data_IF_173706510168
#
_entry.id   IF_173706510168
#
_cell.length_a   1.000
_cell.length_b   1.000
_cell.length_c   1.000
_cell.angle_alpha   90.00
_cell.angle_beta   90.00
_cell.angle_gamma   90.00
#
_symmetry.space_group_name_H-M   'P 1'
#
loop_
_entity.id
_entity.type
_entity.pdbx_description
1 polymer ?
#
# COMPACT_ATOMS: atom_id res chain seq x y z
N UNK A 1 6.47 -11.75 -3.67
CA UNK A 1 7.11 -13.20 -2.73
C UNK A 1 8.52 -13.26 -2.44
N UNK A 2 9.15 -13.55 -3.74
CA UNK A 2 11.02 -13.44 -3.03
C UNK A 2 11.45 -12.33 -2.54
N UNK A 3 11.33 -11.47 -2.18
CA UNK A 3 11.55 -10.25 -1.52
C UNK A 3 11.09 -10.45 0.16
N UNK A 4 9.80 -10.78 -0.01
CA UNK A 4 9.37 -11.27 1.06
C UNK A 4 9.99 -12.50 2.26
N UNK A 5 10.30 -13.66 1.53
CA UNK A 5 10.88 -14.62 1.64
C UNK A 5 12.61 -14.51 2.10
N UNK A 6 12.95 -13.25 0.90
CA UNK A 6 14.73 -13.04 1.33
C UNK A 6 14.64 -12.40 2.22
N UNK A 7 13.88 -11.25 2.63
CA UNK A 7 13.79 -10.31 3.51
C UNK A 7 14.04 -10.98 5.33
N UNK A 8 13.17 -12.19 5.54
CA UNK A 8 12.61 -12.84 6.31
C UNK A 8 14.23 -13.35 6.81
N UNK A 9 14.76 -13.99 5.42
CA UNK A 9 15.91 -14.97 5.83
C UNK A 9 16.81 -14.40 6.01
N UNK A 10 17.14 -13.57 5.50
CA UNK A 10 18.25 -12.22 6.16
C UNK A 10 18.01 -11.51 7.55
N UNK A 11 16.77 -11.25 7.89
CA UNK A 11 16.40 -10.79 9.06
C UNK A 11 16.70 -11.79 10.03
N UNK A 12 17.09 -12.83 9.64
CA UNK A 12 16.68 -14.74 10.71
C UNK A 12 18.31 -14.47 10.49
N UNK A 13 19.00 -14.45 9.05
CA UNK A 13 20.40 -14.60 9.88
C UNK A 13 21.44 -13.76 10.35
N UNK A 14 20.66 -12.70 10.41
CA UNK A 14 21.19 -11.44 11.09
C UNK A 14 21.04 -11.42 12.21
N UNK A 15 20.10 -11.71 12.72
CA UNK A 15 19.56 -12.32 13.91
C UNK A 15 20.61 -13.16 14.86
N UNK A 16 20.26 -14.40 14.45
CA UNK A 16 21.65 -16.00 14.72
C UNK A 16 22.57 -15.61 14.62
N UNK A 17 22.95 -14.55 13.83
CA UNK A 17 24.45 -14.06 13.50
C UNK A 17 25.00 -13.07 15.05
N UNK A 18 23.65 -12.26 15.02
CA UNK A 18 24.10 -11.43 16.22
C UNK A 18 23.57 -12.82 17.67
N UNK A 19 23.09 -12.93 17.87
CA UNK A 19 23.43 -14.05 18.97
C UNK A 19 24.66 -14.66 19.53
N UNK A 20 25.05 -15.40 18.18
CA UNK A 20 26.36 -16.09 18.17
C UNK A 20 27.63 -15.06 18.75
N UNK A 21 27.30 -13.90 18.32
CA UNK A 21 28.50 -12.76 18.44
C UNK A 21 28.24 -12.46 19.92
N UNK A 22 26.71 -11.75 20.36
CA UNK A 22 26.39 -12.06 21.70
C UNK A 22 26.67 -13.03 22.29
N UNK A 23 26.63 -13.84 22.52
CA UNK A 23 26.98 -15.20 22.94
C UNK A 23 28.41 -15.45 23.14
N UNK A 24 29.51 -15.26 21.80
CA UNK A 24 30.56 -15.49 22.05
C UNK A 24 31.32 -14.05 22.68
N UNK A 25 30.91 -13.08 22.37
CA UNK A 25 31.68 -11.78 23.59
C UNK A 25 31.21 -12.14 24.67
N UNK A 26 29.69 -12.53 25.56
CA UNK A 26 29.42 -13.08 27.01
C UNK A 26 30.70 -13.85 27.40
N UNK A 27 31.13 -15.05 26.35
CA UNK A 27 31.81 -15.93 27.10
C UNK A 27 33.48 -15.29 26.94
N UNK A 28 33.97 -14.37 25.99
CA UNK A 28 35.05 -13.88 26.57
C UNK A 28 35.22 -12.47 27.85
N UNK A 29 34.20 -11.99 27.84
CA UNK A 29 34.15 -11.09 29.10
C UNK A 29 33.93 -12.03 30.10
N UNK A 30 33.23 -13.21 30.21
CA UNK A 30 33.08 -13.56 31.31
C UNK A 30 34.35 -14.59 31.60
N UNK A 31 35.41 -15.12 30.47
CA UNK A 31 36.37 -15.26 31.06
C UNK A 31 37.68 -14.46 31.46
N UNK A 32 37.43 -13.35 30.76
CA UNK A 32 38.41 -12.81 31.28
C UNK A 32 38.00 -11.75 32.38
N UNK A 33 36.73 -11.74 32.94
CA UNK A 33 36.34 -11.20 34.04
C UNK A 33 36.83 -12.31 35.31
N UNK A 34 36.86 -13.48 34.86
CA UNK A 34 36.94 -15.09 36.01
C UNK A 34 38.52 -14.64 36.33
N UNK A 35 39.30 -14.80 35.13
CA UNK A 35 41.03 -14.44 35.06
C UNK A 35 41.22 -13.69 35.83
N UNK A 36 40.26 -12.19 36.18
CA UNK A 36 40.63 -11.35 37.44
C UNK A 36 40.32 -11.71 38.79
N UNK A 37 39.94 -12.73 38.98
CA UNK A 37 40.04 -13.16 40.17
C UNK A 37 39.86 -14.69 40.65
N UNK A 38 40.53 -15.54 39.81
CA UNK A 38 40.78 -16.64 39.46
C UNK A 38 42.25 -17.00 38.72
N UNK A 39 43.13 -17.84 39.07
CA UNK A 39 44.47 -17.68 38.52
C UNK A 39 44.29 -18.72 37.20
N UNK A 40 43.74 -18.24 35.89
CA UNK A 40 43.19 -19.24 35.09
C UNK A 40 44.51 -19.61 33.43
N UNK A 41 44.79 -20.69 33.60
CA UNK A 41 46.14 -20.56 32.70
C UNK A 41 45.77 -19.75 31.20
N UNK A 42 46.67 -18.74 31.19
CA UNK A 42 46.93 -17.84 29.89
C UNK A 42 46.95 -18.65 28.44
N UNK A 43 47.09 -19.85 28.49
CA UNK A 43 47.09 -20.94 27.25
C UNK A 43 45.81 -20.75 27.07
N UNK A 44 44.50 -21.37 27.88
CA UNK A 44 43.23 -20.88 27.68
C UNK A 44 42.75 -20.02 27.33
N UNK A 45 43.01 -18.88 28.03
CA UNK A 45 42.45 -17.62 27.66
C UNK A 45 42.68 -17.77 26.36
N UNK A 46 44.23 -17.77 25.70
CA UNK A 46 44.20 -17.31 24.43
C UNK A 46 43.41 -17.88 23.39
N UNK A 47 43.27 -19.49 23.76
CA UNK A 47 43.04 -20.42 22.76
C UNK A 47 41.62 -20.20 22.80
N UNK A 48 40.94 -19.58 23.62
CA UNK A 48 39.31 -19.36 23.67
C UNK A 48 38.60 -17.88 22.85
N UNK A 49 40.18 -16.85 23.16
CA UNK A 49 39.87 -15.42 22.46
C UNK A 49 40.02 -15.75 20.97
N UNK A 50 41.14 -16.41 20.39
CA UNK A 50 41.81 -17.13 18.97
C UNK A 50 40.63 -17.66 18.19
N UNK A 51 39.67 -19.04 19.17
CA UNK A 51 38.39 -19.43 18.38
C UNK A 51 36.88 -18.06 18.67
N UNK A 52 36.65 -17.49 19.22
CA UNK A 52 35.92 -16.43 19.05
C UNK A 52 36.12 -15.35 18.09
N UNK A 53 37.24 -14.94 18.05
CA UNK A 53 37.69 -14.05 16.96
C UNK A 53 37.69 -14.50 15.55
N UNK A 54 38.07 -15.95 15.24
CA UNK A 54 38.01 -16.77 13.87
C UNK A 54 36.32 -17.03 13.57
N UNK A 55 35.47 -17.50 14.77
CA UNK A 55 34.22 -17.71 14.08
C UNK A 55 33.38 -16.29 14.49
N UNK A 56 33.88 -15.43 14.74
CA UNK A 56 33.72 -13.63 14.55
C UNK A 56 33.79 -13.71 12.89
N UNK A 57 35.42 -14.02 12.21
CA UNK A 57 35.61 -13.53 11.04
C UNK A 57 34.89 -14.17 9.97
N UNK A 58 34.50 -15.84 10.47
CA UNK A 58 33.95 -16.34 9.69
C UNK A 58 32.52 -16.05 9.45
N UNK A 59 31.79 -15.58 10.38
CA UNK A 59 30.15 -15.29 10.67
C UNK A 59 30.09 -13.71 9.80
N UNK A 60 31.16 -12.82 10.01
CA UNK A 60 30.95 -11.84 9.09
C UNK A 60 31.63 -12.23 7.70
N UNK A 61 32.51 -12.92 7.07
CA UNK A 61 32.62 -13.49 5.97
C UNK A 61 31.23 -13.93 4.96
N UNK A 62 30.39 -15.18 6.19
CA UNK A 62 29.23 -15.63 5.24
C UNK A 62 28.12 -14.63 5.37
N UNK A 63 27.86 -13.39 6.34
CA UNK A 63 27.07 -11.88 5.77
C UNK A 63 27.63 -11.61 4.42
N UNK A 64 28.66 -10.94 5.22
CA UNK A 64 29.15 -10.19 3.78
C UNK A 64 29.08 -11.11 2.73
N UNK A 65 29.15 -12.57 1.67
CA UNK A 65 29.07 -13.46 1.01
C UNK A 65 27.41 -13.69 0.88
N UNK A 66 26.72 -13.87 1.72
CA UNK A 66 25.28 -14.03 1.24
C UNK A 66 24.42 -13.11 1.21
N UNK A 67 25.17 -11.37 1.71
CA UNK A 67 24.48 -9.84 1.53
C UNK A 67 25.03 -9.56 -0.27
N UNK A 68 26.28 -10.18 -0.98
CA UNK A 68 26.58 -10.27 -2.03
C UNK A 68 25.62 -10.50 -2.96
N UNK A 69 25.34 -12.17 -2.50
CA UNK A 69 24.22 -13.08 -3.39
C UNK A 69 23.31 -12.55 -3.77
N UNK A 70 22.75 -11.72 -2.46
CA UNK A 70 21.01 -11.22 -2.57
C UNK A 70 21.01 -10.14 -3.33
N UNK A 71 22.52 -9.22 -3.08
CA UNK A 71 22.70 -7.88 -4.16
C UNK A 71 22.29 -8.63 -5.53
N UNK A 72 23.27 -9.52 -5.99
CA UNK A 72 23.06 -10.20 -7.37
C UNK A 72 21.75 -10.53 -7.81
N UNK A 73 21.23 -11.65 -7.07
CA UNK A 73 20.27 -11.80 -7.38
C UNK A 73 18.85 -10.76 -7.39
N UNK A 74 18.90 -10.33 -6.43
CA UNK A 74 17.66 -8.95 -6.64
C UNK A 74 18.08 -7.82 -7.57
N UNK A 75 19.63 -8.00 -8.08
CA UNK A 75 19.88 -6.97 -9.30
C UNK A 75 19.32 -7.59 -10.73
N UNK A 76 19.37 -8.95 -10.83
CA UNK A 76 19.35 -10.04 -12.29
C UNK A 76 17.29 -10.23 -12.04
N UNK A 77 17.17 -10.53 -11.16
CA UNK A 77 15.71 -10.24 -10.97
C UNK A 77 15.31 -8.98 -11.17
N UNK A 78 15.31 -7.77 -10.87
CA UNK A 78 14.90 -6.46 -11.24
C UNK A 78 14.95 -6.32 -12.65
N UNK A 79 16.57 -6.63 -13.41
CA UNK A 79 16.86 -6.31 -14.42
C UNK A 79 15.47 -7.29 -15.38
N UNK A 80 15.53 -8.32 -14.29
CA UNK A 80 14.47 -9.07 -15.44
C UNK A 80 13.04 -8.83 -15.58
N UNK A 81 12.54 -7.94 -14.40
CA UNK A 81 11.58 -7.67 -14.55
C UNK A 81 11.43 -6.51 -15.19
N UNK A 82 12.24 -5.71 -14.97
CA UNK A 82 12.16 -4.52 -16.04
C UNK A 82 12.23 -4.70 -17.59
N UNK A 83 13.12 -5.68 -18.24
CA UNK A 83 13.09 -6.16 -19.21
C UNK A 83 11.71 -6.63 -19.60
N UNK A 84 10.82 -7.70 -18.62
CA UNK A 84 9.64 -7.89 -19.52
C UNK A 84 8.53 -6.91 -19.30
N UNK A 85 8.93 -5.58 -18.32
CA UNK A 85 8.18 -4.44 -18.23
C UNK A 85 7.96 -3.74 -19.00
N UNK A 86 9.16 -3.17 -19.98
CA UNK A 86 9.47 -2.55 -20.85
C UNK A 86 8.76 -3.34 -21.99
N UNK A 87 8.91 -4.37 -22.33
CA UNK A 87 7.97 -5.02 -23.21
C UNK A 87 6.57 -5.40 -23.41
N UNK A 88 5.99 -5.09 -22.25
CA UNK A 88 4.60 -4.86 -22.31
C UNK A 88 4.66 -3.33 -22.11
N UNK A 89 4.98 -2.44 -21.90
CA UNK A 89 4.77 -1.06 -22.27
C UNK A 89 4.90 -0.95 -23.32
N UNK A 90 5.93 -1.68 -24.03
CA UNK A 90 5.80 -1.46 -25.88
C UNK A 90 4.82 -1.85 -26.14
N UNK A 91 4.33 -2.90 -25.74
CA UNK A 91 2.85 -4.00 -26.71
C UNK A 91 1.58 -3.01 -26.04
N UNK A 92 1.58 -2.30 -25.21
CA UNK A 92 0.80 -1.70 -24.63
C UNK A 92 0.70 -0.06 -25.57
N UNK A 93 1.66 0.32 -25.58
CA UNK A 93 1.78 1.43 -27.02
C UNK A 93 1.14 1.16 -27.66
N UNK A 94 1.58 -0.12 -28.60
CA UNK A 94 1.18 -0.18 -30.11
C UNK A 94 -0.12 -0.53 -29.93
N UNK A 95 -0.83 -1.32 -28.75
CA UNK A 95 -2.17 -1.03 -28.77
C UNK A 95 -3.28 -0.26 -28.66
N UNK A 96 -2.37 1.22 -27.60
CA UNK A 96 -3.01 2.44 -27.65
C UNK A 96 -2.90 3.11 -28.88
N UNK A 97 -1.53 3.24 -30.03
CA UNK A 97 -1.33 4.24 -30.67
C UNK A 97 -1.50 3.68 -32.03
N UNK A 98 -1.64 2.30 -32.30
CA UNK A 98 -1.20 1.98 -33.49
C UNK A 98 -2.24 0.94 -33.69
N UNK A 99 -3.03 1.15 -33.24
CA UNK A 99 -4.50 0.24 -33.64
C UNK A 99 -4.12 -1.24 -33.79
N UNK A 100 -3.38 -2.08 -32.20
CA UNK A 100 -2.87 -3.24 -32.64
C UNK A 100 -3.57 -3.94 -31.73
N UNK A 101 -4.18 -5.04 -31.50
CA UNK A 101 -4.88 -6.07 -31.14
C UNK A 101 -4.44 -6.39 -29.83
N UNK A 102 -5.51 -6.39 -28.94
CA UNK A 102 -5.90 -6.04 -27.48
C UNK A 102 -5.13 -7.56 -27.04
N UNK A 103 -3.69 -7.84 -26.45
CA UNK A 103 -3.04 -9.17 -25.96
C UNK A 103 -4.37 -9.83 -24.87
N UNK A 104 -4.51 -10.97 -24.72
CA UNK A 104 -5.07 -11.64 -23.69
C UNK A 104 -3.90 -12.19 -22.47
N UNK A 105 -3.92 -11.85 -21.38
CA UNK A 105 -2.80 -12.08 -20.56
C UNK A 105 -3.78 -12.23 -18.94
N UNK A 106 -2.57 -12.77 -17.87
CA UNK A 106 -2.77 -12.65 -17.16
C UNK A 106 -1.94 -12.12 -15.74
N UNK A 107 -1.12 -11.72 -16.69
CA UNK A 107 0.65 -11.67 -16.40
C UNK A 107 0.24 -10.26 -15.34
N UNK A 108 0.77 -10.58 -14.11
CA UNK A 108 1.08 -9.51 -13.23
C UNK A 108 1.50 -8.03 -13.73
N UNK A 109 2.74 -8.47 -14.17
CA UNK A 109 3.84 -7.49 -15.06
C UNK A 109 3.06 -6.92 -16.20
N UNK A 110 2.02 -7.45 -17.53
CA UNK A 110 1.46 -6.64 -18.03
C UNK A 110 0.18 -5.23 -17.32
N UNK A 111 -0.30 -5.70 -16.36
CA UNK A 111 -1.56 -5.34 -15.56
C UNK A 111 -0.99 -4.04 -14.57
N UNK A 112 0.70 -4.29 -14.47
CA UNK A 112 1.65 -3.04 -13.93
C UNK A 112 1.81 -1.93 -14.83
N UNK A 113 2.51 -2.49 -15.87
CA UNK A 113 2.79 -2.28 -17.24
C UNK A 113 1.82 -0.85 -17.69
N UNK A 114 0.20 -1.28 -17.59
CA UNK A 114 -1.19 -0.92 -18.45
C UNK A 114 -0.85 0.13 -17.50
N UNK A 115 -1.20 -0.10 -15.93
CA UNK A 115 -1.67 0.88 -14.79
C UNK A 115 -0.83 2.13 -14.88
N UNK A 116 1.17 1.93 -14.95
CA UNK A 116 1.91 2.85 -14.56
C UNK A 116 1.60 3.79 -16.35
N UNK A 117 1.16 3.55 -17.14
CA UNK A 117 0.85 4.09 -18.12
C UNK A 117 -0.52 5.38 -17.68
N UNK A 118 -1.80 4.64 -17.46
CA UNK A 118 -2.93 5.17 -17.10
C UNK A 118 -2.53 6.27 -16.08
N UNK A 119 -2.00 6.56 -15.05
CA UNK A 119 -1.59 7.26 -14.26
C UNK A 119 -1.09 7.97 -14.89
N UNK A 120 -0.53 8.11 -15.86
CA UNK A 120 0.67 9.37 -16.30
C UNK A 120 -0.10 9.90 -17.31
N UNK A 121 -1.20 9.80 -17.76
CA UNK A 121 -2.06 9.76 -18.93
C UNK A 121 -3.33 10.78 -18.80
N UNK A 122 -3.96 11.63 -19.57
CA UNK A 122 -5.03 12.62 -18.97
C UNK A 122 -5.95 11.53 -18.85
N UNK A 123 -7.13 12.31 -18.01
CA UNK A 123 -8.58 11.80 -18.10
C UNK A 123 -9.30 11.08 -19.52
N UNK A 124 -9.06 12.11 -20.46
CA UNK A 124 -9.76 11.34 -21.59
C UNK A 124 -9.04 10.29 -22.12
N UNK A 125 -8.18 9.54 -21.79
CA UNK A 125 -7.90 8.63 -22.52
C UNK A 125 -8.39 6.87 -21.41
N UNK A 126 -9.20 7.43 -20.31
CA UNK A 126 -9.25 6.72 -19.42
C UNK A 126 -10.00 5.77 -19.34
N UNK A 127 -11.46 5.95 -20.32
CA UNK A 127 -11.76 4.58 -21.00
C UNK A 127 -11.36 3.64 -22.26
N UNK A 128 -10.41 4.51 -22.60
CA UNK A 128 -9.62 3.80 -23.29
C UNK A 128 -8.78 2.53 -22.54
N UNK A 129 -8.17 3.39 -21.58
CA UNK A 129 -7.99 1.95 -20.58
C UNK A 129 -8.49 0.64 -19.94
N UNK A 130 -9.90 1.12 -19.61
CA UNK A 130 -10.95 0.94 -19.03
C UNK A 130 -11.00 -0.46 -20.00
N UNK A 131 -11.46 -0.15 -21.22
CA UNK A 131 -11.48 -1.16 -22.58
C UNK A 131 -10.73 -2.29 -22.26
N UNK A 132 -9.84 -1.44 -22.86
CA UNK A 132 -8.29 -2.81 -22.81
C UNK A 132 -7.95 -3.39 -21.58
N UNK A 133 -8.30 -2.96 -21.29
CA UNK A 133 -8.04 -3.63 -18.89
C UNK A 133 -9.37 -4.40 -19.15
N UNK A 134 -9.96 -4.61 -19.45
CA UNK A 134 -11.06 -5.41 -19.81
C UNK A 134 -11.23 -6.17 -20.98
N UNK A 135 -10.34 -6.20 -22.10
CA UNK A 135 -10.63 -6.52 -23.06
C UNK A 135 -8.99 -8.02 -23.08
N UNK A 136 -8.32 -7.42 -22.33
CA UNK A 136 -6.84 -7.82 -22.30
C UNK A 136 -7.38 -9.29 -21.31
N UNK A 137 -8.45 -9.32 -20.29
CA UNK A 137 -8.69 -10.32 -19.09
C UNK A 137 -8.04 -9.91 -17.83
N UNK A 138 -7.48 -8.99 -17.64
CA UNK A 138 -7.18 -8.71 -16.51
C UNK A 138 -8.17 -7.82 -15.72
N UNK A 139 -9.04 -7.56 -15.92
CA UNK A 139 -10.15 -7.17 -14.86
C UNK A 139 -11.30 -8.10 -14.65
N UNK A 140 -11.21 -9.39 -15.51
CA UNK A 140 -12.03 -10.63 -14.66
C UNK A 140 -10.73 -11.77 -13.69
N UNK A 141 -9.51 -11.38 -14.44
CA UNK A 141 -8.43 -11.92 -13.18
C UNK A 141 -8.46 -11.44 -12.37
N UNK A 142 -8.17 -9.95 -11.76
CA UNK A 142 -8.74 -8.81 -10.35
C UNK A 142 -9.83 -9.52 -9.70
N UNK A 143 -10.99 -8.97 -10.71
CA UNK A 143 -12.25 -9.80 -10.09
C UNK A 143 -12.48 -11.16 -8.94
N UNK A 144 -11.47 -12.06 -10.02
CA UNK A 144 -11.37 -13.48 -10.12
C UNK A 144 -10.76 -13.79 -8.38
N UNK A 145 -9.55 -12.49 -7.98
CA UNK A 145 -8.99 -12.79 -6.65
C UNK A 145 -9.28 -12.07 -6.01
N UNK A 146 -10.20 -11.34 -6.15
CA UNK A 146 -11.13 -10.68 -4.65
C UNK A 146 -12.14 -11.61 -4.43
N UNK A 147 -12.32 -12.55 -5.18
CA UNK A 147 -13.73 -13.47 -5.01
C UNK A 147 -13.02 -14.73 -4.18
N UNK A 148 -12.10 -15.05 -4.64
CA UNK A 148 -11.44 -16.60 -4.54
C UNK A 148 -10.05 -16.85 -3.77
N UNK A 149 -9.39 -15.78 -3.88
CA UNK A 149 -8.31 -15.88 -3.59
C UNK A 149 -7.87 -15.32 -1.55
N UNK A 150 -7.06 -16.45 -1.01
CA UNK A 150 -7.56 -15.71 0.73
C UNK A 150 -5.82 -14.88 0.64
N UNK A 151 -5.10 -15.09 -0.16
CA UNK A 151 -3.76 -14.43 0.28
C UNK A 151 -4.42 -13.00 0.33
N UNK A 152 -3.91 -11.80 1.06
CA UNK A 152 -4.01 -10.73 1.84
C UNK A 152 -3.50 -9.28 0.63
N UNK A 153 -2.02 -10.16 0.47
CA UNK A 153 -1.22 -9.20 -1.02
C UNK A 153 -1.79 -9.09 -2.35
N UNK A 154 -2.05 -10.14 -2.55
CA UNK A 154 -2.97 -10.22 -4.01
C UNK A 154 -4.30 -9.82 -4.23
N UNK A 155 -4.74 -9.80 -3.21
CA UNK A 155 -6.00 -8.87 -3.04
C UNK A 155 -5.93 -7.40 -3.11
N UNK A 156 -4.72 -7.03 -2.04
CA UNK A 156 -4.24 -5.71 -2.07
C UNK A 156 -4.35 -5.02 -3.24
N UNK A 157 -3.03 -5.82 -4.07
CA UNK A 157 -2.79 -5.51 -5.41
C UNK A 157 -4.07 -5.17 -6.69
N UNK A 158 -5.04 -6.29 -6.50
CA UNK A 158 -6.38 -5.96 -6.99
C UNK A 158 -6.68 -5.27 -6.75
N UNK A 159 -7.25 -4.99 -5.94
CA UNK A 159 -7.70 -3.05 -5.09
C UNK A 159 -7.40 -2.09 -5.89
N UNK A 160 -4.99 -2.33 -5.59
CA UNK A 160 -5.01 -1.05 -6.53
C UNK A 160 -5.69 -1.12 -7.35
N UNK A 161 -4.99 -2.32 -8.42
CA UNK A 161 -5.79 -1.96 -9.78
C UNK A 161 -6.78 -1.21 -10.20
N UNK A 162 -7.66 -1.67 -9.42
CA UNK A 162 -9.12 -1.41 -9.59
C UNK A 162 -9.31 0.19 -8.78
N UNK A 163 -8.79 0.36 -8.30
CA UNK A 163 -8.72 2.33 -7.96
C UNK A 163 -7.81 3.10 -9.15
N UNK A 164 -7.15 2.49 -9.84
CA UNK A 164 -6.45 3.08 -11.08
C UNK A 164 -7.81 3.19 -11.90
N UNK A 165 -7.79 2.15 -12.53
CA UNK A 165 -8.91 1.85 -13.34
C UNK A 165 -10.14 2.42 -13.00
N UNK A 166 -10.31 2.31 -12.42
CA UNK A 166 -11.81 3.27 -11.92
C UNK A 166 -12.74 2.31 -12.34
N UNK A 167 -13.10 1.19 -13.08
CA UNK A 167 -13.86 0.94 -13.46
C UNK A 167 -15.62 0.43 -12.89
N UNK A 168 -16.68 1.20 -13.15
CA UNK A 168 -18.00 1.79 -12.85
C UNK A 168 -18.62 0.35 -12.65
N UNK A 169 -18.90 -0.87 -13.63
CA UNK A 169 -19.30 -1.88 -13.92
C UNK A 169 -19.37 -2.56 -12.75
N UNK A 170 -18.62 -2.43 -12.23
CA UNK A 170 -17.72 -3.58 -10.53
C UNK A 170 -18.54 -3.25 -9.16
N UNK A 171 -18.65 -1.86 -8.88
CA UNK A 171 -18.90 -1.63 -7.41
C UNK A 171 -19.17 -2.11 -6.23
N UNK A 172 -20.36 -2.85 -6.59
CA UNK A 172 -20.66 -3.93 -5.65
C UNK A 172 -20.07 -5.17 -4.80
N UNK A 173 -18.68 -5.39 -5.80
CA UNK A 173 -17.70 -5.95 -5.58
C UNK A 173 -16.54 -5.06 -4.43
N UNK A 174 -16.49 -3.86 -4.60
CA UNK A 174 -15.67 -3.12 -3.68
C UNK A 174 -16.50 -2.73 -2.75
N UNK A 175 -17.72 -2.62 -2.55
CA UNK A 175 -18.81 -2.30 -1.54
C UNK A 175 -18.83 -3.72 -0.17
N UNK A 176 -18.54 -4.59 -1.08
CA UNK A 176 -18.25 -5.76 -0.32
C UNK A 176 -16.70 -6.13 0.63
N UNK A 177 -15.94 -5.40 -0.37
CA UNK A 177 -14.38 -5.94 0.06
C UNK A 177 -14.13 -4.55 1.10
N UNK A 178 -15.44 -3.35 1.44
CA UNK A 178 -14.81 -2.71 2.75
C UNK A 178 -15.68 -3.07 4.07
N UNK A 179 -16.34 -4.19 3.65
CA UNK A 179 -16.53 -4.91 4.99
C UNK A 179 -15.79 -6.43 5.22
N UNK A 180 -14.15 -6.75 4.48
CA UNK A 180 -13.99 -7.24 4.87
C UNK A 180 -13.15 -7.29 6.30
N UNK A 181 -12.88 -8.26 7.10
CA UNK A 181 -12.87 -8.53 8.34
C UNK A 181 -10.66 -7.20 8.33
N UNK A 182 -10.60 -7.55 7.39
CA UNK A 182 -8.71 -7.04 7.29
C UNK A 182 -8.74 -6.05 7.07
N UNK A 183 -8.78 -4.36 8.02
CA UNK A 183 -8.84 -3.65 8.03
C UNK A 183 -7.80 -2.49 6.55
N UNK A 184 -6.86 -2.89 6.18
CA UNK A 184 -6.03 -2.38 5.14
C UNK A 184 -6.85 -2.96 3.89
N UNK A 185 -7.14 -4.10 3.93
CA UNK A 185 -7.96 -4.11 2.36
C UNK A 185 -9.42 -3.69 2.40
N UNK A 186 -10.16 -3.32 3.32
CA UNK A 186 -11.18 -2.78 3.49
C UNK A 186 -10.96 -0.89 3.40
N UNK A 187 -9.74 -0.16 3.74
CA UNK A 187 -9.16 0.76 3.35
C UNK A 187 -8.70 1.00 2.12
N UNK A 188 -8.37 0.11 1.30
CA UNK A 188 -7.92 0.23 -0.16
C UNK A 188 -8.88 0.12 -1.14
N UNK A 189 -9.93 -1.01 -0.31
CA UNK A 189 -11.82 -1.15 -0.93
C UNK A 189 -12.09 0.30 -1.04
N UNK A 190 -12.11 1.05 0.02
CA UNK A 190 -13.10 2.10 0.30
C UNK A 190 -12.42 3.30 -0.65
N UNK A 191 -11.30 3.56 -0.91
CA UNK A 191 -10.08 4.39 -1.74
C UNK A 191 -10.69 3.82 -3.19
N UNK A 192 -10.30 2.62 -3.89
CA UNK A 192 -11.31 2.16 -5.30
C UNK A 192 -12.53 2.86 -5.10
N UNK A 193 -13.49 2.42 -4.27
CA UNK A 193 -14.73 2.37 -4.38
C UNK A 193 -14.75 4.39 -4.63
N UNK A 194 -14.06 5.35 -3.69
CA UNK A 194 -14.30 6.71 -3.96
C UNK A 194 -13.72 6.85 -5.49
N UNK A 195 -12.56 6.80 -5.90
CA UNK A 195 -12.08 6.80 -7.22
C UNK A 195 -13.10 6.20 -8.05
N UNK A 196 -13.28 5.53 -8.08
CA UNK A 196 -14.50 4.76 -9.12
C UNK A 196 -16.10 5.75 -9.49
N UNK A 197 -16.37 5.70 -8.08
CA UNK A 197 -17.68 6.81 -8.05
C UNK A 197 -17.30 8.61 -8.61
N UNK A 198 -15.62 8.53 -8.38
CA UNK A 198 -15.51 10.37 -8.94
C UNK A 198 -15.74 10.38 -10.15
N UNK A 199 -15.28 9.01 -10.97
CA UNK A 199 -15.36 9.05 -12.37
C UNK A 199 -16.98 8.67 -12.79
N UNK A 200 -17.90 8.06 -11.79
CA UNK A 200 -19.13 7.74 -12.17
C UNK A 200 -20.33 8.94 -12.52
N UNK A 201 -20.97 8.63 -13.48
CA UNK A 201 -22.25 9.58 -13.77
C UNK A 201 -23.30 9.28 -12.58
N UNK A 202 -23.04 9.86 -10.93
CA UNK A 202 -24.15 9.28 -10.55
C UNK A 202 -24.73 10.01 -9.39
N UNK A 203 -26.00 10.52 -9.46
CA UNK A 203 -26.10 11.40 -8.52
C UNK A 203 -25.74 11.28 -7.13
N UNK A 204 -25.46 13.16 -6.79
CA UNK A 204 -25.58 13.08 -5.21
C UNK A 204 -25.96 12.09 -3.87
N UNK A 205 -27.37 12.07 -4.15
CA UNK A 205 -28.57 10.77 -3.55
C UNK A 205 -27.80 9.32 -3.55
N UNK A 206 -27.06 8.82 -4.41
CA UNK A 206 -26.56 7.35 -4.36
C UNK A 206 -25.04 8.03 -4.05
N UNK A 207 -24.85 9.03 -3.74
CA UNK A 207 -23.25 8.78 -3.13
C UNK A 207 -23.74 8.62 -1.70
N UNK A 208 -24.69 9.53 -1.64
CA UNK A 208 -24.79 10.22 0.39
C UNK A 208 -25.40 8.70 0.51
N UNK A 209 -26.44 7.28 0.14
CA UNK A 209 -27.24 6.23 0.39
C UNK A 209 -25.35 5.19 0.40
N UNK A 210 -24.57 5.51 -0.52
CA UNK A 210 -23.36 4.63 -0.24
C UNK A 210 -22.49 4.24 0.81
N UNK A 211 -21.88 5.73 0.61
CA UNK A 211 -20.51 6.71 1.65
C UNK A 211 -21.40 7.16 2.70
N UNK A 212 -22.57 7.16 3.17
CA UNK A 212 -22.83 7.72 4.65
C UNK A 212 -22.90 6.25 5.86
N UNK A 213 -23.64 5.44 5.50
CA UNK A 213 -23.50 4.28 6.24
C UNK A 213 -21.89 3.52 6.89
N UNK A 214 -20.74 4.09 5.70
CA UNK A 214 -19.76 3.70 5.49
C UNK A 214 -18.96 4.65 6.79
N UNK A 215 -19.33 5.78 6.51
CA UNK A 215 -18.33 6.49 7.18
C UNK A 215 -19.35 6.14 8.75
N UNK A 216 -20.21 6.15 8.91
CA UNK A 216 -21.26 5.82 10.11
C UNK A 216 -20.65 4.54 10.72
N UNK A 217 -20.11 3.50 10.16
CA UNK A 217 -20.13 2.73 10.58
C UNK A 217 -18.81 2.19 12.17
N UNK A 218 -18.04 3.72 12.31
CA UNK A 218 -16.99 3.74 13.21
C UNK A 218 -15.71 2.81 12.84
N UNK A 219 -15.53 2.31 11.86
CA UNK A 219 -14.52 1.75 11.40
C UNK A 219 -13.36 2.15 10.97
N UNK A 220 -13.36 3.35 10.37
CA UNK A 220 -12.56 4.56 9.44
C UNK A 220 -12.02 5.48 10.67
N UNK A 221 -10.67 5.43 10.76
CA UNK A 221 -10.04 6.95 11.37
C UNK A 221 -11.01 8.72 10.72
N UNK A 222 -10.42 9.41 11.18
CA UNK A 222 -10.65 10.46 10.24
C UNK A 222 -9.84 10.63 9.07
N UNK A 223 -8.69 10.64 9.18
CA UNK A 223 -7.54 10.35 7.74
C UNK A 223 -8.28 9.90 6.93
N UNK A 224 -8.73 8.53 7.05
CA UNK A 224 -9.39 7.51 6.23
C UNK A 224 -10.72 8.50 5.57
N UNK A 225 -11.45 8.75 6.33
CA UNK A 225 -12.64 9.60 6.03
C UNK A 225 -12.14 10.54 5.40
N UNK A 226 -11.33 11.55 5.50
CA UNK A 226 -10.97 12.59 4.65
C UNK A 226 -10.52 12.34 3.10
N UNK A 227 -9.49 11.70 3.32
CA UNK A 227 -8.83 10.94 1.79
C UNK A 227 -10.34 10.38 0.85
N UNK A 228 -10.72 9.56 1.73
CA UNK A 228 -11.88 8.74 0.48
C UNK A 228 -13.07 10.04 0.10
N UNK A 229 -13.36 10.99 1.13
CA UNK A 229 -13.36 12.15 0.27
C UNK A 229 -13.02 13.50 -0.87
N UNK A 230 -11.89 13.00 -0.13
CA UNK A 230 -10.82 14.28 -1.36
C UNK A 230 -10.90 12.95 -2.89
N UNK A 231 -11.13 11.66 -2.45
CA UNK A 231 -11.11 10.85 -3.75
C UNK A 231 -12.37 10.90 -4.66
N UNK A 232 -13.48 11.11 -4.17
CA UNK A 232 -14.84 11.84 -4.72
C UNK A 232 -14.64 12.79 -5.96
N UNK A 233 -13.67 13.66 -5.68
CA UNK A 233 -13.82 14.58 -6.86
C UNK A 233 -15.30 15.45 -6.38
N UNK A 234 -15.52 15.78 -8.13
CA UNK A 234 -16.42 16.55 -7.74
C UNK A 234 -17.31 16.17 -7.34
N UNK A 235 -17.83 14.64 -6.98
CA UNK A 235 -18.94 14.39 -6.73
C UNK A 235 -18.54 14.33 -5.06
N UNK A 236 -18.13 14.19 -4.32
CA UNK A 236 -18.12 14.47 -3.10
C UNK A 236 -18.94 15.88 -2.85
N UNK A 237 -19.10 16.54 -3.45
CA UNK A 237 -19.92 17.63 -3.25
C UNK A 237 -21.06 17.86 -2.08
N UNK A 238 -22.36 16.92 -2.53
CA UNK A 238 -23.49 16.58 -1.73
C UNK A 238 -23.03 15.69 -0.33
N UNK A 239 -22.32 15.40 -0.32
CA UNK A 239 -21.81 14.17 0.83
C UNK A 239 -20.59 15.29 1.92
N UNK A 240 -20.45 16.21 1.37
CA UNK A 240 -19.28 17.49 1.88
C UNK A 240 -20.51 17.92 2.73
N UNK A 241 -21.28 18.64 2.14
CA UNK A 241 -22.25 19.67 2.25
C UNK A 241 -23.39 18.49 3.60
N UNK A 242 -23.28 17.59 3.18
CA UNK A 242 -24.24 16.48 4.45
C UNK A 242 -23.56 16.32 5.33
N UNK A 243 -22.05 15.87 5.37
CA UNK A 243 -21.38 15.83 6.60
C UNK A 243 -21.15 17.06 7.85
N UNK A 244 -20.90 18.47 6.96
CA UNK A 244 -20.57 19.72 7.07
C UNK A 244 -21.64 20.00 8.38
N UNK A 245 -23.01 19.37 8.18
CA UNK A 245 -24.36 19.68 9.45
C UNK A 245 -23.92 19.69 10.76
N UNK A 246 -24.58 20.73 11.47
CA UNK A 246 -24.12 20.63 13.25
C UNK A 246 -25.16 19.34 13.49
N UNK A 247 -25.74 18.60 12.87
CA UNK A 247 -26.40 17.36 13.15
C UNK A 247 -25.66 15.99 13.47
N UNK A 248 -24.38 15.96 12.37
CA UNK A 248 -23.54 15.36 12.03
C UNK A 248 -22.56 14.94 13.28
N UNK A 249 -21.72 13.77 13.68
CA UNK A 249 -20.98 13.27 14.54
C UNK A 249 -19.92 14.57 13.75
N UNK A 250 -18.96 15.11 15.26
CA UNK A 250 -17.87 16.00 15.59
C UNK A 250 -16.95 15.13 14.64
N UNK A 251 -16.55 14.03 14.21
CA UNK A 251 -15.33 13.51 14.01
C UNK A 251 -15.42 13.64 11.96
N UNK A 252 -17.15 13.32 11.75
CA UNK A 252 -17.54 13.50 10.37
C UNK A 252 -17.09 14.71 10.01
N UNK A 253 -18.23 15.91 10.71
CA UNK A 253 -17.61 17.38 10.20
C UNK A 253 -16.17 17.68 10.43
N UNK A 254 -15.53 17.29 11.28
CA UNK A 254 -13.96 17.11 10.93
C UNK A 254 -13.06 17.11 9.65
N UNK A 255 -13.79 15.83 9.37
CA UNK A 255 -13.33 15.18 8.03
C UNK A 255 -13.72 15.81 6.85
N UNK A 256 -14.95 16.10 6.93
CA UNK A 256 -15.53 17.33 5.59
C UNK A 256 -14.90 18.16 5.64
N UNK A 257 -14.57 19.00 6.94
CA UNK A 257 -14.08 20.53 6.73
C UNK A 257 -12.36 20.27 6.13
N UNK A 258 -12.06 19.20 6.76
CA UNK A 258 -10.26 19.30 6.33
C UNK A 258 -10.24 18.83 4.98
N UNK A 259 -11.52 18.07 4.15
CA UNK A 259 -11.53 17.67 2.73
C UNK A 259 -12.20 18.87 1.88
N UNK A 260 -13.05 19.83 2.36
CA UNK A 260 -13.48 20.88 1.96
C UNK A 260 -11.73 22.08 1.81
N UNK A 261 -11.25 21.76 2.94
CA UNK A 261 -9.56 22.83 2.73
C UNK A 261 -8.84 21.97 1.58
N UNK A 262 -8.98 21.40 1.42
CA UNK A 262 -8.18 20.59 -0.21
C UNK A 262 -8.37 20.66 -1.43
N UNK A 263 -9.67 21.03 -1.29
CA UNK A 263 -10.22 21.68 -2.80
C UNK A 263 -10.52 22.92 -3.41
N UNK A 264 -10.02 23.66 -2.37
CA UNK A 264 -9.85 25.34 -2.02
C UNK A 264 -10.68 25.90 -3.01
N UNK A 265 -11.96 25.48 -3.12
CA UNK A 265 -13.14 25.99 -3.74
C UNK A 265 -14.02 27.37 -2.08
N UNK A 266 -13.51 28.05 -3.06
CA UNK A 266 -14.56 29.40 -2.75
C UNK A 266 -15.99 29.39 -2.39
N UNK A 267 -16.89 28.61 -3.24
CA UNK A 267 -17.98 28.19 -2.77
C UNK A 267 -18.40 27.27 -1.73
N UNK A 268 -17.33 27.18 -0.96
CA UNK A 268 -17.78 25.99 -0.21
C UNK A 268 -17.70 25.94 1.52
N UNK A 269 -16.90 27.58 1.14
CA UNK A 269 -16.46 28.19 2.27
C UNK A 269 -17.43 28.41 2.80
N UNK A 270 -18.61 28.84 2.37
CA UNK A 270 -20.14 28.83 3.75
C UNK A 270 -20.47 27.76 4.27
N UNK A 271 -19.84 26.50 4.08
CA UNK A 271 -20.76 25.27 5.23
C UNK A 271 -19.29 25.40 6.17
N UNK A 272 -17.87 25.77 6.22
CA UNK A 272 -16.90 25.96 7.55
C UNK A 272 -17.90 27.03 8.54
N UNK A 273 -18.00 28.13 7.85
CA UNK A 273 -18.11 29.27 8.58
C UNK A 273 -19.08 29.07 10.00
N UNK A 274 -20.07 28.09 10.46
CA UNK A 274 -20.55 27.40 11.22
C UNK A 274 -19.48 27.13 12.35
N UNK A 275 -18.80 26.39 11.85
CA UNK A 275 -17.36 25.86 12.94
C UNK A 275 -16.60 26.60 13.32
N UNK A 276 -16.39 27.69 12.83
CA UNK A 276 -15.08 29.17 12.94
C UNK A 276 -15.45 29.55 14.70
N UNK A 277 -16.45 29.06 15.45
CA UNK A 277 -17.20 29.33 16.40
C UNK A 277 -17.28 28.05 17.10
N UNK A 278 -17.32 26.75 16.79
CA UNK A 278 -16.66 25.51 17.44
C UNK A 278 -16.32 25.41 18.72
N UNK A 279 -16.80 25.27 20.13
CA UNK A 279 -16.44 24.63 21.12
C UNK A 279 -15.23 24.05 21.15
N UNK A 280 -15.03 22.94 20.37
CA UNK A 280 -14.04 21.90 19.79
C UNK A 280 -12.84 22.53 18.98
N UNK A 281 -11.29 22.98 19.64
CA UNK A 281 -10.79 23.58 19.14
C UNK A 281 -9.88 22.73 17.78
N UNK A 282 -10.25 21.84 17.39
CA UNK A 282 -9.96 20.82 16.53
C UNK A 282 -10.95 20.96 15.26
N UNK A 283 -11.76 21.09 15.68
CA UNK A 283 -13.00 21.25 14.89
C UNK A 283 -12.85 22.91 14.38
N UNK A 284 -12.76 23.94 14.91
CA UNK A 284 -12.37 25.14 14.86
C UNK A 284 -11.52 25.51 13.94
N UNK A 285 -9.80 24.63 13.93
CA UNK A 285 -9.00 24.84 13.24
C UNK A 285 -8.67 24.03 12.07
N UNK A 286 -10.14 22.69 12.03
CA UNK A 286 -10.07 22.49 10.63
C UNK A 286 -10.94 23.48 9.48
N UNK A 287 -11.95 24.37 10.49
CA UNK A 287 -12.58 25.21 9.63
C UNK A 287 -12.18 26.46 8.77
#
# INVERSE_FOLDING_TARGET
MWQAIASRTISLLSFIGFLLLSLALLVVTGTLSLNLFIDVDNGRIISIVLIAVIATAVFLFNLAFFQILHYFASKNSRQSYQIKKDKWLEKWNEVLWNDAQVPKTHELIAAEALLEMAENMSLDYQSKFQEIYKESGLLAYDLRTLKYNNLSEDRARALEHLAIIADTGNTKILEKEIKNPILELSILALFALAKTYAKAEINSEKILEIFVPIIDSDRFSMGIIEEALVLLEDNAKGLLYYLSRPATKEKQVRASLAAIGYFANLEWAEWCVPWLSSFDPETQAAA
#
